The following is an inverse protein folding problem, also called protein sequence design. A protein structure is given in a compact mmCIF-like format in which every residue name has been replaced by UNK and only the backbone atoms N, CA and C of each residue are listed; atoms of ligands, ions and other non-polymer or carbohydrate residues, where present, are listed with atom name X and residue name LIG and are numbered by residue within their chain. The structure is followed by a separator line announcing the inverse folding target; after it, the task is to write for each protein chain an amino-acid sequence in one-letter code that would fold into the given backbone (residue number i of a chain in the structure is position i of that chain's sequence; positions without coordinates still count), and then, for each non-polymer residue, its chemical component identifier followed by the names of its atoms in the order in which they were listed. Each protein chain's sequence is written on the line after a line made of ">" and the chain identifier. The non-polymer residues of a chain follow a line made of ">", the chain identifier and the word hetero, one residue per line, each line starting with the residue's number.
data_IF_803987677509
#
_entry.id   IF_803987677509
#
_cell.length_a   1.000
_cell.length_b   1.000
_cell.length_c   1.000
_cell.angle_alpha   90.00
_cell.angle_beta   90.00
_cell.angle_gamma   90.00
#
_symmetry.space_group_name_H-M   'P 1'
#
loop_
_entity.id
_entity.type
_entity.pdbx_description
1 polymer ?
#
# COMPACT_ATOMS: atom_id res chain seq x y z
N UNK A 1 -43.46 -15.60 -2.39
CA UNK A 1 -42.49 -15.32 -3.47
C UNK A 1 -42.92 -13.97 -3.55
N UNK A 2 -42.61 -12.67 -3.30
CA UNK A 2 -42.92 -11.66 -3.56
C UNK A 2 -41.01 -11.14 -4.90
N UNK A 3 -41.95 -11.27 -5.86
CA UNK A 3 -40.60 -11.11 -7.05
C UNK A 3 -40.68 -9.61 -6.44
N UNK A 4 -39.60 -9.07 -6.11
CA UNK A 4 -38.84 -7.56 -5.71
C UNK A 4 -38.44 -7.17 -6.77
N UNK A 5 -39.12 -7.06 -8.00
CA UNK A 5 -38.77 -6.16 -9.19
C UNK A 5 -38.21 -5.00 -8.99
N UNK A 6 -36.77 -5.10 -8.91
CA UNK A 6 -35.92 -3.84 -8.78
C UNK A 6 -35.95 -3.34 -10.57
N UNK A 7 -36.79 -1.99 -10.10
CA UNK A 7 -36.69 -1.07 -11.05
C UNK A 7 -35.89 -0.84 -11.65
N UNK A 8 -35.99 -1.26 -13.16
CA UNK A 8 -34.38 -0.64 -14.12
C UNK A 8 -34.28 0.15 -14.01
N UNK A 9 -33.57 0.85 -13.52
CA UNK A 9 -32.90 2.49 -12.68
C UNK A 9 -32.04 2.95 -14.29
N UNK A 10 -32.32 3.21 -15.30
CA UNK A 10 -32.03 3.24 -16.85
C UNK A 10 -31.65 4.84 -16.55
N UNK A 11 -31.44 5.24 -15.59
CA UNK A 11 -30.87 6.62 -15.33
C UNK A 11 -30.48 7.06 -14.23
N UNK A 12 -29.40 7.88 -14.15
CA UNK A 12 -28.20 8.25 -13.15
C UNK A 12 -28.88 8.08 -11.50
N UNK A 13 -28.09 7.07 -10.77
CA UNK A 13 -28.82 7.28 -9.43
C UNK A 13 -28.58 8.56 -8.90
N UNK A 14 -30.09 8.80 -7.78
CA UNK A 14 -29.55 9.58 -6.93
C UNK A 14 -28.71 9.63 -6.27
N UNK A 15 -28.06 10.93 -5.84
CA UNK A 15 -26.70 11.00 -4.62
C UNK A 15 -27.15 10.40 -3.47
N UNK A 16 -27.89 9.93 -2.53
CA UNK A 16 -28.29 9.03 -1.51
C UNK A 16 -27.90 7.59 -1.90
N UNK A 17 -29.11 7.18 -3.22
CA UNK A 17 -28.91 5.81 -3.28
C UNK A 17 -27.78 5.51 -3.83
N UNK A 18 -27.08 6.35 -4.80
CA UNK A 18 -25.17 5.50 -4.48
C UNK A 18 -24.59 5.71 -3.52
N UNK A 19 -24.33 6.86 -2.14
CA UNK A 19 -23.80 6.40 -1.25
C UNK A 19 -24.61 5.28 -0.35
N UNK A 20 -25.31 4.93 -0.69
CA UNK A 20 -25.77 3.31 0.01
C UNK A 20 -25.50 2.59 -0.25
N UNK A 21 -24.97 2.51 -1.71
CA UNK A 21 -24.42 0.97 -2.58
C UNK A 21 -22.79 1.46 -2.24
N UNK A 22 -22.16 2.51 -2.23
CA UNK A 22 -20.63 2.31 -1.81
C UNK A 22 -20.61 1.92 -0.33
N UNK A 23 -21.52 1.91 0.85
CA UNK A 23 -21.41 1.24 1.85
C UNK A 23 -21.47 -0.15 1.54
N UNK A 24 -22.17 -0.36 0.76
CA UNK A 24 -22.63 -2.26 0.32
C UNK A 24 -20.97 -2.05 -0.12
N UNK A 25 -20.64 -1.82 -1.04
CA UNK A 25 -20.14 -1.78 -2.03
C UNK A 25 -18.26 -1.09 -2.11
N UNK A 26 -17.86 -0.84 -0.75
CA UNK A 26 -16.76 0.15 -0.66
C UNK A 26 -15.33 -0.05 -1.63
N UNK A 27 -15.43 -0.75 -2.67
CA UNK A 27 -14.44 -0.89 -3.72
C UNK A 27 -15.44 0.53 -4.39
N UNK A 28 -16.58 0.82 -4.71
CA UNK A 28 -16.94 1.62 -5.77
C UNK A 28 -16.35 3.35 -5.11
N UNK A 29 -15.74 3.48 -4.08
CA UNK A 29 -15.50 4.75 -3.85
C UNK A 29 -13.74 4.85 -3.81
N UNK A 30 -13.18 3.46 -2.63
CA UNK A 30 -11.61 3.39 -2.87
C UNK A 30 -10.81 3.17 -4.20
N UNK A 31 -11.62 2.30 -4.73
CA UNK A 31 -10.75 1.58 -6.40
C UNK A 31 -10.65 3.57 -6.70
N UNK A 32 -11.30 3.60 -7.52
CA UNK A 32 -11.17 5.37 -8.08
C UNK A 32 -10.34 6.23 -7.00
N UNK A 33 -10.22 5.83 -6.20
CA UNK A 33 -9.17 6.82 -5.00
C UNK A 33 -7.59 6.33 -4.89
N UNK A 34 -7.65 5.07 -5.39
CA UNK A 34 -6.66 4.44 -5.46
C UNK A 34 -6.23 5.12 -6.82
N UNK A 35 -6.77 4.70 -7.95
CA UNK A 35 -6.22 5.06 -8.89
C UNK A 35 -5.69 6.31 -9.40
N UNK A 36 -6.96 7.32 -8.51
CA UNK A 36 -5.77 8.88 -8.61
C UNK A 36 -4.41 8.92 -8.16
N UNK A 37 -4.42 8.04 -6.55
CA UNK A 37 -3.00 7.53 -6.33
C UNK A 37 -1.80 7.23 -7.03
N UNK A 38 -2.13 6.38 -7.70
CA UNK A 38 -1.51 5.62 -9.05
C UNK A 38 -1.03 6.52 -10.19
N UNK A 39 -2.05 7.17 -10.55
CA UNK A 39 -1.84 8.31 -11.46
C UNK A 39 -0.67 9.49 -10.62
N UNK A 40 -0.72 9.64 -9.98
CA UNK A 40 0.00 11.08 -8.54
C UNK A 40 1.35 10.14 -8.62
N UNK A 41 1.12 8.88 -7.95
CA UNK A 41 2.44 8.30 -7.91
C UNK A 41 3.10 8.28 -8.96
N UNK A 42 2.56 8.12 -10.09
CA UNK A 42 3.64 8.20 -11.29
C UNK A 42 4.17 9.72 -11.90
N UNK A 43 3.00 10.60 -11.67
CA UNK A 43 3.51 11.85 -12.06
C UNK A 43 4.14 12.74 -11.67
N UNK A 44 4.65 12.10 -9.58
CA UNK A 44 5.89 12.86 -9.03
C UNK A 44 7.50 12.84 -10.05
N UNK A 45 7.31 12.13 -11.22
CA UNK A 45 8.88 11.75 -11.72
C UNK A 45 8.90 13.00 -12.51
N UNK A 46 7.66 13.23 -13.33
CA UNK A 46 7.49 14.64 -14.50
C UNK A 46 7.46 15.11 -14.09
N UNK A 47 6.74 15.76 -12.82
CA UNK A 47 6.95 16.98 -12.02
C UNK A 47 8.31 17.25 -10.80
N UNK A 48 8.50 16.31 -11.14
CA UNK A 48 10.16 16.39 -10.71
C UNK A 48 11.46 17.18 -11.86
N UNK A 49 10.81 16.54 -12.86
CA UNK A 49 11.61 16.90 -14.07
C UNK A 49 11.07 18.20 -14.34
N UNK A 50 10.44 18.81 -14.02
CA UNK A 50 9.85 19.67 -14.16
C UNK A 50 10.26 21.04 -12.99
N UNK A 51 10.53 20.71 -12.02
CA UNK A 51 11.07 21.11 -10.45
C UNK A 51 10.14 21.24 -9.65
N UNK A 52 8.45 20.81 -10.09
CA UNK A 52 7.80 20.66 -9.01
C UNK A 52 7.45 19.96 -8.29
N UNK A 53 7.91 19.12 -7.88
CA UNK A 53 7.97 17.61 -6.88
C UNK A 53 8.07 18.38 -5.62
N UNK A 54 7.19 18.44 -5.06
CA UNK A 54 7.67 18.86 -3.56
C UNK A 54 8.39 17.97 -2.23
N UNK A 55 8.76 16.59 -3.15
CA UNK A 55 9.44 15.63 -2.14
C UNK A 55 10.25 14.79 -3.55
N UNK A 56 11.40 13.97 -2.67
CA UNK A 56 12.29 13.46 -3.77
C UNK A 56 11.22 12.36 -4.70
N UNK A 57 11.27 11.99 -5.73
CA UNK A 57 10.41 10.58 -6.18
C UNK A 57 10.17 9.60 -5.91
N UNK A 58 12.37 9.36 -5.37
CA UNK A 58 12.34 7.66 -4.85
C UNK A 58 11.74 8.04 -3.31
N UNK A 59 11.27 8.71 -2.99
CA UNK A 59 10.68 8.84 -1.13
C UNK A 59 9.24 8.56 -1.78
N UNK A 60 8.60 9.17 -2.43
CA UNK A 60 7.16 9.80 -2.67
C UNK A 60 6.34 8.68 -3.26
N UNK A 61 7.12 7.90 -4.70
CA UNK A 61 6.93 7.28 -5.23
C UNK A 61 6.41 5.60 -4.80
N UNK A 62 7.14 5.18 -4.51
CA UNK A 62 6.71 4.03 -3.88
C UNK A 62 5.37 3.56 -2.80
N UNK A 63 5.36 4.88 -1.64
CA UNK A 63 4.49 4.92 -1.09
C UNK A 63 2.95 5.65 -1.44
N UNK A 64 3.03 6.86 -2.87
CA UNK A 64 1.88 6.76 -3.55
C UNK A 64 1.37 5.54 -4.17
N UNK A 65 2.55 5.22 -4.65
CA UNK A 65 2.06 2.80 -4.89
C UNK A 65 1.36 2.41 -4.00
N UNK A 66 2.17 1.79 -3.36
CA UNK A 66 1.96 1.15 -2.19
C UNK A 66 0.74 1.49 -0.86
N UNK A 67 0.96 2.28 -0.57
CA UNK A 67 -0.19 3.39 0.79
C UNK A 67 -1.51 3.38 -0.11
N UNK A 68 -1.59 4.23 -0.94
CA UNK A 68 -2.33 5.14 -1.56
C UNK A 68 -2.74 4.40 -2.65
N UNK A 69 -1.87 3.73 -3.94
CA UNK A 69 -3.01 2.98 -4.73
C UNK A 69 -3.29 1.49 -4.07
N UNK A 70 -2.48 0.48 -3.56
CA UNK A 70 -2.59 -0.47 -3.64
C UNK A 70 -3.35 -0.88 -2.52
N UNK A 71 -3.05 0.25 -1.30
CA UNK A 71 -3.75 0.12 -0.13
C UNK A 71 -5.67 0.55 0.25
N UNK A 72 -5.40 1.26 -1.16
CA UNK A 72 -7.38 1.42 -1.22
C UNK A 72 -7.97 0.43 -1.93
N UNK A 73 -7.10 -0.47 -2.85
CA UNK A 73 -7.71 -1.34 -3.19
C UNK A 73 -7.58 -2.87 -2.62
N UNK A 74 -6.92 -2.82 -1.78
CA UNK A 74 -6.83 -3.71 -0.56
C UNK A 74 -7.56 -3.81 -0.05
N UNK A 75 -8.10 -2.78 0.96
CA UNK A 75 -9.09 -2.24 1.76
C UNK A 75 -10.73 -1.98 0.93
N UNK A 76 -10.99 -1.72 0.15
CA UNK A 76 -12.12 -1.50 -1.28
C UNK A 76 -12.15 -3.26 -1.34
N UNK A 77 -11.46 -4.28 -1.33
CA UNK A 77 -11.39 -5.54 -1.68
C UNK A 77 -11.91 -5.95 -0.59
N UNK A 78 -11.03 -6.08 0.88
CA UNK A 78 -11.51 -6.81 2.18
C UNK A 78 -12.75 -6.04 2.31
N UNK A 79 -12.76 -4.92 2.09
CA UNK A 79 -14.13 -4.15 2.78
C UNK A 79 -15.65 -4.40 2.02
N UNK A 80 -15.26 -5.19 0.71
CA UNK A 80 -17.00 -5.87 -0.07
C UNK A 80 -16.96 -7.13 0.15
N UNK A 81 -15.33 -7.85 -0.06
CA UNK A 81 -15.50 -9.68 -0.44
C UNK A 81 -15.52 -10.09 1.02
N UNK A 82 -15.10 -9.62 2.41
CA UNK A 82 -14.85 -10.24 3.57
C UNK A 82 -16.45 -10.60 4.21
N UNK A 83 -17.32 -9.30 4.34
CA UNK A 83 -18.65 -9.27 4.57
C UNK A 83 -19.72 -10.65 3.78
N UNK A 84 -18.96 -10.33 2.75
CA UNK A 84 -19.65 -11.42 2.11
C UNK A 84 -19.42 -12.81 2.23
N UNK A 85 -18.71 -12.79 2.30
CA UNK A 85 -18.16 -14.47 2.50
C UNK A 85 -18.15 -14.76 3.95
N UNK A 86 -18.37 -13.93 4.92
CA UNK A 86 -18.42 -14.63 6.87
C UNK A 86 -19.74 -14.32 6.74
N UNK A 87 -20.31 -13.84 5.31
CA UNK A 87 -22.10 -13.74 6.22
C UNK A 87 -22.35 -12.36 7.23
N UNK A 88 -21.35 -11.53 7.47
CA UNK A 88 -21.50 -10.47 8.03
C UNK A 88 -21.63 -9.34 7.66
N UNK A 89 -22.01 -8.25 8.61
CA UNK A 89 -22.50 -6.86 8.34
C UNK A 89 -21.55 -6.06 7.90
N UNK A 90 -22.11 -5.71 6.42
CA UNK A 90 -20.57 -4.68 6.16
C UNK A 90 -20.67 -3.48 6.36
N UNK A 91 -18.89 -3.31 6.37
CA UNK A 91 -18.52 -1.88 7.04
C UNK A 91 -19.96 -0.69 6.95
N UNK A 92 -19.32 0.09 8.01
CA UNK A 92 -20.75 1.32 8.53
C UNK A 92 -20.16 2.29 7.45
N UNK A 93 -21.06 3.08 6.98
CA UNK A 93 -20.68 4.42 6.21
C UNK A 93 -19.87 5.19 7.25
N UNK A 94 -20.04 5.46 8.26
CA UNK A 94 -18.90 6.66 8.59
C UNK A 94 -17.78 5.85 8.84
N UNK A 95 -17.34 4.62 8.93
CA UNK A 95 -16.15 4.09 9.14
C UNK A 95 -15.79 4.38 7.56
N UNK A 96 -16.57 3.52 6.43
CA UNK A 96 -15.64 3.62 5.03
C UNK A 96 -15.27 5.38 5.00
N UNK A 97 -16.20 6.36 5.58
CA UNK A 97 -16.00 7.83 5.43
C UNK A 97 -14.63 8.04 6.03
N UNK A 98 -14.21 7.64 6.64
CA UNK A 98 -13.01 7.22 8.03
C UNK A 98 -11.88 7.07 7.03
N UNK A 99 -12.10 5.69 6.72
CA UNK A 99 -11.31 5.36 5.94
C UNK A 99 -10.45 6.15 4.54
N UNK A 100 -11.77 6.56 3.69
CA UNK A 100 -11.62 7.53 2.48
C UNK A 100 -10.58 8.33 2.80
N UNK A 101 -10.90 9.24 3.83
CA UNK A 101 -10.40 10.69 4.25
C UNK A 101 -8.96 10.06 4.67
N UNK A 102 -9.17 9.24 5.96
CA UNK A 102 -7.55 8.50 6.20
C UNK A 102 -6.54 8.32 4.94
N UNK A 103 -7.17 7.67 3.87
CA UNK A 103 -5.75 7.25 3.14
C UNK A 103 -5.73 8.23 2.48
N UNK A 104 -6.73 9.31 1.79
CA UNK A 104 -6.80 10.54 0.87
C UNK A 104 -5.88 11.10 2.07
N UNK A 105 -5.77 11.71 3.09
CA UNK A 105 -4.95 12.69 3.88
C UNK A 105 -3.69 11.88 4.05
N UNK A 106 -3.29 10.51 4.46
CA UNK A 106 -2.22 10.14 4.17
C UNK A 106 -1.66 10.42 3.08
N UNK A 107 -1.85 9.76 1.69
CA UNK A 107 -1.55 9.97 0.76
C UNK A 107 -1.07 11.37 0.17
N UNK A 108 -1.97 12.39 0.85
CA UNK A 108 -1.32 13.56 0.45
C UNK A 108 -0.22 14.37 1.54
N UNK A 109 0.18 13.63 2.46
CA UNK A 109 0.96 13.51 3.73
C UNK A 109 2.53 12.96 2.91
N UNK A 110 2.45 11.62 1.99
CA UNK A 110 3.38 11.40 1.67
C UNK A 110 3.69 11.81 0.02
N UNK A 111 3.06 12.58 -0.43
CA UNK A 111 3.45 13.28 -1.69
C UNK A 111 4.32 14.88 -0.77
N UNK A 112 3.51 15.45 -0.03
CA UNK A 112 4.38 16.50 0.49
C UNK A 112 5.68 16.03 1.59
N UNK A 113 5.99 15.07 1.44
CA UNK A 113 7.41 14.11 2.34
C UNK A 113 6.78 13.96 3.62
N UNK A 114 6.16 14.15 4.41
CA UNK A 114 5.54 14.20 5.40
C UNK A 114 5.04 12.48 6.03
N UNK A 115 5.84 11.56 5.98
CA UNK A 115 5.83 10.12 5.55
C UNK A 115 5.73 10.13 6.69
N UNK A 116 6.59 10.19 8.12
CA UNK A 116 5.35 9.82 9.14
C UNK A 116 4.16 10.11 9.50
N UNK A 117 3.60 10.98 9.55
CA UNK A 117 2.03 11.25 9.20
C UNK A 117 1.69 9.86 8.48
N UNK A 118 2.13 10.32 6.91
CA UNK A 118 1.70 9.49 6.06
C UNK A 118 1.36 7.68 6.80
N UNK A 119 2.92 7.45 7.04
CA UNK A 119 2.82 6.07 7.46
C UNK A 119 2.09 5.50 8.26
N UNK A 120 1.66 6.63 9.69
CA UNK A 120 0.79 6.16 10.40
C UNK A 120 -0.63 6.20 10.44
N UNK A 121 -1.16 6.97 9.35
CA UNK A 121 -2.12 7.22 8.83
C UNK A 121 -2.38 5.91 8.12
N UNK A 122 -1.77 5.81 6.91
CA UNK A 122 -1.71 4.27 6.64
C UNK A 122 -2.36 2.89 7.68
N UNK A 123 -1.17 2.78 8.48
CA UNK A 123 -1.19 1.99 9.58
C UNK A 123 -2.16 1.46 9.93
N UNK A 124 -3.08 3.33 10.37
CA UNK A 124 -4.49 3.49 11.26
C UNK A 124 -5.82 2.46 10.40
N UNK A 125 -5.32 2.72 8.81
CA UNK A 125 -6.10 2.88 7.45
C UNK A 125 -6.28 1.16 7.35
N UNK A 126 -5.16 0.41 7.64
CA UNK A 126 -5.02 -0.99 7.74
C UNK A 126 -5.61 -1.32 8.61
N UNK A 127 -5.69 -0.64 10.20
CA UNK A 127 -5.63 -1.50 11.92
C UNK A 127 -7.37 -1.40 11.97
N UNK A 128 -8.14 -0.27 10.79
CA UNK A 128 -9.08 -0.46 11.40
C UNK A 128 -10.35 -1.30 10.97
N UNK A 129 -10.44 -1.72 9.37
CA UNK A 129 -10.91 -2.93 8.69
C UNK A 129 -10.42 -3.91 9.53
N UNK A 130 -9.22 -4.23 9.65
CA UNK A 130 -8.43 -5.81 10.40
C UNK A 130 -9.51 -5.79 11.50
N UNK A 131 -9.61 -5.08 12.53
CA UNK A 131 -10.26 -5.08 14.01
C UNK A 131 -11.78 -5.05 13.80
N UNK A 132 -12.34 -4.44 12.85
CA UNK A 132 -13.91 -4.70 12.66
C UNK A 132 -13.98 -5.95 12.64
N UNK A 133 -13.03 -6.70 11.56
CA UNK A 133 -13.52 -7.60 11.22
C UNK A 133 -13.06 -8.85 12.00
N UNK A 134 -12.03 -8.91 12.86
CA UNK A 134 -11.66 -10.01 13.85
C UNK A 134 -12.99 -9.49 14.86
N UNK A 135 -13.00 -8.79 15.23
CA UNK A 135 -14.47 -8.51 16.46
C UNK A 135 -15.38 -8.93 15.66
N UNK A 136 -15.88 -9.16 14.58
CA UNK A 136 -17.13 -9.86 14.04
C UNK A 136 -16.76 -11.54 13.41
N UNK A 137 -15.54 -11.48 13.18
CA UNK A 137 -15.24 -12.70 13.15
C UNK A 137 -15.93 -14.09 13.99
N UNK A 138 -16.27 -13.65 14.95
CA UNK A 138 -17.43 -14.82 16.04
C UNK A 138 -18.57 -15.14 15.64
N UNK A 139 -19.23 -13.95 14.58
CA UNK A 139 -20.83 -14.01 14.49
C UNK A 139 -20.49 -14.60 12.62
N UNK A 140 -19.36 -14.87 12.14
CA UNK A 140 -19.66 -15.48 10.82
C UNK A 140 -20.13 -16.91 10.81
N UNK A 141 -21.39 -16.59 9.71
CA UNK A 141 -22.15 -17.86 9.30
C UNK A 141 -21.30 -18.51 8.20
N UNK A 142 -20.51 -18.02 7.16
CA UNK A 142 -19.68 -18.29 6.26
C UNK A 142 -18.31 -18.73 6.67
N UNK A 143 -17.65 -19.93 6.04
CA UNK A 143 -16.39 -20.47 6.11
C UNK A 143 -15.20 -19.34 5.34
N UNK A 144 -14.52 -18.98 5.86
CA UNK A 144 -13.16 -18.31 5.24
C UNK A 144 -12.52 -19.13 4.45
N UNK A 145 -12.07 -18.60 3.10
CA UNK A 145 -11.45 -19.36 2.01
C UNK A 145 -10.00 -19.29 2.90
N UNK A 146 -8.96 -20.40 2.97
CA UNK A 146 -7.62 -20.34 3.36
C UNK A 146 -6.81 -19.55 2.85
N UNK A 147 -6.52 -18.75 1.25
CA UNK A 147 -6.58 -17.87 0.76
C UNK A 147 -6.44 -16.61 1.68
N UNK A 148 -7.39 -16.09 1.92
CA UNK A 148 -7.54 -15.07 3.23
C UNK A 148 -6.62 -14.79 4.19
N UNK A 149 -5.99 -16.20 4.78
CA UNK A 149 -5.04 -15.79 5.56
C UNK A 149 -3.22 -15.37 4.72
N UNK A 150 -3.27 -15.48 3.80
CA UNK A 150 -2.59 -14.71 2.56
C UNK A 150 -2.20 -13.24 2.82
N UNK A 151 -3.82 -12.65 2.37
CA UNK A 151 -4.17 -11.76 2.32
C UNK A 151 -4.60 -10.60 3.61
N UNK A 152 -4.42 -11.76 4.72
CA UNK A 152 -4.73 -10.81 6.50
C UNK A 152 -2.78 -10.85 6.98
N UNK A 153 -2.08 -11.54 6.26
CA UNK A 153 -0.73 -11.71 6.73
C UNK A 153 0.03 -10.46 6.01
N UNK A 154 -0.24 -10.28 4.62
CA UNK A 154 -0.32 -8.87 3.98
C UNK A 154 -0.10 -8.19 4.37
N UNK A 155 -2.03 -7.62 4.98
CA UNK A 155 -2.12 -6.75 5.81
C UNK A 155 -1.77 -6.53 6.95
N UNK A 156 -1.17 -7.56 7.58
CA UNK A 156 -0.51 -7.42 9.18
C UNK A 156 1.04 -6.56 8.58
N UNK A 157 1.60 -7.78 7.80
CA UNK A 157 2.80 -7.18 6.98
C UNK A 157 3.20 -6.09 6.91
N UNK A 158 2.13 -5.08 6.80
CA UNK A 158 1.84 -3.64 5.47
C UNK A 158 1.94 -2.90 6.93
N UNK A 159 0.99 -3.17 8.27
CA UNK A 159 0.92 -2.34 9.58
C UNK A 159 2.01 -2.47 10.02
N UNK A 160 3.39 -3.95 10.37
CA UNK A 160 4.21 -3.95 10.74
C UNK A 160 5.29 -3.00 10.12
N UNK A 161 5.02 -3.33 8.49
CA UNK A 161 6.21 -2.30 7.41
C UNK A 161 6.12 -0.85 7.71
N UNK A 162 4.87 -0.50 7.90
CA UNK A 162 4.45 1.37 7.90
C UNK A 162 4.75 1.70 9.34
N UNK A 163 4.55 1.29 10.53
CA UNK A 163 4.87 1.63 11.39
C UNK A 163 5.93 1.73 11.60
N UNK A 164 7.23 0.77 11.57
CA UNK A 164 8.55 0.51 11.62
C UNK A 164 8.93 1.26 10.33
N UNK A 165 8.84 2.06 9.29
CA UNK A 165 9.01 2.81 8.22
C UNK A 165 8.43 4.55 9.18
N UNK A 166 7.61 4.68 9.68
CA UNK A 166 6.70 5.87 10.72
C UNK A 166 8.37 6.00 11.45
N UNK A 167 8.10 5.08 12.86
CA UNK A 167 9.63 5.52 13.36
C UNK A 167 10.61 5.71 12.75
N UNK A 168 10.87 5.25 11.52
CA UNK A 168 12.58 5.32 11.06
C UNK A 168 12.28 7.21 10.75
N UNK A 169 10.99 7.36 10.02
CA UNK A 169 10.87 8.83 10.06
C UNK A 169 10.92 9.70 10.97
N UNK A 170 10.71 9.27 11.78
CA UNK A 170 10.61 10.26 13.38
C UNK A 170 11.98 9.87 13.71
N UNK A 171 12.72 9.27 13.42
CA UNK A 171 14.53 9.55 13.56
C UNK A 171 14.97 8.58 14.58
N UNK A 172 13.69 7.82 14.80
CA UNK A 172 14.26 6.72 15.82
C UNK A 172 15.50 5.69 15.59
N UNK A 173 16.14 5.57 15.83
CA UNK A 173 18.08 4.84 15.69
C UNK A 173 17.41 3.15 15.71
N UNK A 174 16.92 2.73 14.25
CA UNK A 174 16.80 1.52 14.07
C UNK A 174 18.31 1.03 13.31
N UNK A 175 17.97 -0.36 13.47
CA UNK A 175 19.08 -1.84 13.01
C UNK A 175 19.25 -1.33 11.49
N UNK A 176 20.17 -1.83 10.45
CA UNK A 176 20.36 -2.34 9.29
C UNK A 176 18.91 -2.64 9.01
N UNK A 177 19.29 -4.10 9.93
CA UNK A 177 18.37 -5.54 9.18
C UNK A 177 16.97 -5.04 8.86
N UNK A 178 16.85 -4.26 10.44
CA UNK A 178 15.01 -3.94 10.95
C UNK A 178 14.69 -2.68 9.62
N UNK A 179 15.39 -2.02 9.49
CA UNK A 179 14.97 -1.04 8.37
C UNK A 179 14.72 -1.52 7.35
N UNK A 180 15.47 -2.92 6.75
CA UNK A 180 15.33 -3.38 5.15
C UNK A 180 14.37 -4.44 5.53
N UNK A 181 14.48 -5.37 6.80
CA UNK A 181 13.18 -5.97 6.59
C UNK A 181 11.79 -5.23 6.38
N UNK A 182 11.60 -4.28 7.38
CA UNK A 182 10.32 -2.78 7.59
C UNK A 182 9.74 -2.62 6.10
N UNK A 183 10.78 -1.94 5.38
CA UNK A 183 11.00 -2.08 3.86
C UNK A 183 10.10 -3.27 2.75
N UNK A 184 10.98 -4.32 3.27
CA UNK A 184 10.26 -5.61 2.15
C UNK A 184 8.66 -5.81 2.75
N UNK A 185 8.81 -5.74 4.23
CA UNK A 185 7.07 -6.02 4.43
C UNK A 185 5.96 -5.28 4.27
N UNK A 186 6.68 -3.93 4.14
CA UNK A 186 5.43 -2.40 3.12
C UNK A 186 5.43 -2.73 2.11
N UNK A 187 6.64 -2.79 1.16
CA UNK A 187 6.76 -2.31 -0.06
C UNK A 187 6.50 -3.77 -1.12
N UNK A 188 6.99 -4.84 -0.88
CA UNK A 188 7.09 -6.53 -0.99
C UNK A 188 6.08 -7.07 -0.60
N UNK A 189 6.15 -7.19 0.76
CA UNK A 189 5.12 -8.25 1.52
C UNK A 189 3.64 -7.85 1.31
N UNK A 190 3.17 -6.82 1.45
CA UNK A 190 2.01 -6.27 1.13
C UNK A 190 1.16 -6.55 0.11
N UNK A 191 1.52 -5.94 -1.38
CA UNK A 191 0.97 -6.55 -2.47
C UNK A 191 1.33 -7.84 -2.66
N UNK A 192 2.52 -8.28 -2.32
CA UNK A 192 2.24 -9.99 -2.76
C UNK A 192 1.81 -10.77 -2.17
N UNK A 193 1.56 -10.55 -0.95
CA UNK A 193 0.26 -11.80 0.10
C UNK A 193 -0.79 -11.61 -0.36
N UNK A 194 -1.42 -9.88 -1.06
CA UNK A 194 -2.61 -9.70 -1.44
C UNK A 194 -2.80 -10.41 -2.57
N UNK A 195 -1.82 -10.12 -3.23
CA UNK A 195 -1.86 -10.46 -5.20
C UNK A 195 -2.10 -11.83 -4.65
N UNK A 196 -0.99 -12.92 -4.20
CA UNK A 196 -1.28 -14.07 -3.85
C UNK A 196 -2.74 -14.72 -3.68
N UNK A 197 -2.90 -13.97 -2.00
CA UNK A 197 -4.28 -14.52 -1.70
C UNK A 197 -5.43 -14.19 -2.11
N UNK A 198 -5.78 -12.93 -2.82
CA UNK A 198 -6.55 -12.51 -3.64
C UNK A 198 -7.02 -13.64 -5.11
N UNK A 199 -5.55 -13.86 -5.92
CA UNK A 199 -5.65 -14.21 -7.49
C UNK A 199 -6.25 -16.06 -6.85
N UNK A 200 -5.86 -16.44 -5.83
CA UNK A 200 -5.67 -17.85 -5.61
C UNK A 200 -7.32 -18.13 -5.13
N UNK A 201 -8.08 -16.94 -4.91
CA UNK A 201 -9.44 -16.81 -4.38
C UNK A 201 -10.79 -16.42 -5.92
N UNK A 202 -9.77 -15.81 -6.54
CA UNK A 202 -10.70 -15.39 -7.47
C UNK A 202 -10.21 -16.16 -9.37
N UNK A 203 -9.50 -16.82 -9.21
CA UNK A 203 -9.17 -17.39 -10.55
C UNK A 203 -10.00 -18.81 -10.51
N UNK A 204 -10.12 -19.36 -9.57
CA UNK A 204 -11.44 -20.12 -9.87
C UNK A 204 -12.65 -19.90 -10.46
N UNK A 205 -12.80 -19.24 -9.78
CA UNK A 205 -14.76 -17.87 -10.18
C UNK A 205 -14.67 -17.39 -11.42
N UNK A 206 -13.29 -17.28 -11.88
CA UNK A 206 -13.65 -16.66 -13.21
C UNK A 206 -13.20 -17.70 -14.85
N UNK A 207 -12.47 -18.39 -14.07
CA UNK A 207 -12.53 -20.12 -15.37
C UNK A 207 -13.08 -21.07 -15.04
N UNK A 208 -14.08 -21.36 -13.51
CA UNK A 208 -15.37 -21.66 -13.20
C UNK A 208 -16.19 -21.94 -14.19
N UNK A 209 -16.51 -21.51 -15.18
CA UNK A 209 -17.69 -21.61 -16.36
C UNK A 209 -19.16 -21.68 -15.76
N UNK A 210 -20.10 -20.37 -16.44
CA UNK A 210 -21.29 -21.01 -15.97
C UNK A 210 -21.99 -22.22 -16.12
N UNK A 211 -20.86 -23.58 -16.26
CA UNK A 211 -22.00 -24.70 -16.38
C UNK A 211 -22.12 -25.92 -15.76
N UNK A 212 -20.66 -25.65 -14.66
CA UNK A 212 -20.61 -26.37 -13.72
C UNK A 212 -21.04 -26.11 -12.23
N UNK A 213 -21.88 -26.99 -11.87
CA UNK A 213 -22.70 -26.44 -10.35
C UNK A 213 -21.43 -26.97 -9.47
N UNK A 214 -20.62 -25.67 -9.57
CA UNK A 214 -19.68 -25.72 -7.92
C UNK A 214 -20.67 -25.63 -7.18
N UNK A 215 -20.95 -27.18 -6.63
CA UNK A 215 -21.49 -27.60 -5.48
C UNK A 215 -21.35 -26.83 -4.24
N UNK A 216 -21.86 -25.79 -3.72
CA UNK A 216 -21.24 -24.70 -2.58
C UNK A 216 -21.06 -26.13 -1.34
N UNK A 217 -21.19 -26.93 -1.68
CA UNK A 217 -20.56 -28.04 -0.57
C UNK A 217 -18.97 -28.47 -1.30
N UNK A 218 -18.42 -28.07 -2.35
CA UNK A 218 -17.61 -28.03 -2.32
C UNK A 218 -16.35 -26.92 -2.33
N UNK A 219 -16.50 -25.87 -1.80
CA UNK A 219 -16.44 -24.67 -1.18
C UNK A 219 -16.27 -25.14 0.19
N UNK A 220 -17.38 -26.03 0.87
CA UNK A 220 -17.11 -26.22 2.09
C UNK A 220 -16.52 -27.34 2.70
N UNK A 221 -16.47 -27.96 1.55
CA UNK A 221 -15.05 -29.13 1.92
C UNK A 221 -13.80 -28.71 1.98
N UNK A 222 -13.15 -28.18 0.59
CA UNK A 222 -11.94 -27.04 0.89
C UNK A 222 -11.98 -26.52 2.16
N UNK A 223 -12.68 -26.14 2.59
CA UNK A 223 -12.68 -24.97 4.02
C UNK A 223 -12.16 -25.77 5.45
N UNK A 224 -12.68 -27.12 4.76
CA UNK A 224 -13.05 -28.18 6.38
C UNK A 224 -11.69 -28.71 6.52
N UNK A 225 -10.70 -29.07 5.83
CA UNK A 225 -9.39 -29.97 5.67
C UNK A 225 -8.28 -28.69 6.93
N UNK A 226 -7.55 -29.16 7.91
CA UNK A 226 -6.32 -28.23 8.16
C UNK A 226 -5.65 -28.43 6.95
N UNK A 227 -5.76 -28.94 5.87
CA UNK A 227 -4.26 -29.15 4.93
C UNK A 227 -4.18 -28.02 3.85
N UNK A 228 -5.09 -27.06 3.29
CA UNK A 228 -4.96 -26.14 2.51
C UNK A 228 -4.92 -25.17 3.50
N UNK A 229 -5.13 -24.46 4.45
CA UNK A 229 -4.70 -23.44 5.43
C UNK A 229 -3.32 -23.66 5.78
N UNK A 230 -3.41 -24.94 6.65
CA UNK A 230 -1.91 -25.34 6.60
C UNK A 230 -0.53 -24.80 5.49
N UNK A 231 -1.17 -25.45 3.99
CA UNK A 231 0.14 -24.86 3.05
C UNK A 231 -0.30 -23.55 2.95
N UNK A 232 -1.29 -22.77 2.77
CA UNK A 232 -1.30 -21.30 2.27
C UNK A 232 -0.17 -20.34 3.87
N UNK A 233 -0.63 -20.85 5.55
CA UNK A 233 0.08 -20.65 6.29
C UNK A 233 1.76 -20.53 5.91
N UNK A 234 2.19 -22.21 5.47
CA UNK A 234 2.90 -22.47 5.12
C UNK A 234 4.08 -21.90 4.32
N UNK A 235 3.09 -21.85 3.14
CA UNK A 235 3.74 -20.55 2.14
C UNK A 235 4.02 -19.37 2.29
N UNK A 236 3.27 -19.20 3.30
CA UNK A 236 3.07 -17.65 3.95
C UNK A 236 4.29 -16.85 4.88
N UNK A 237 4.80 -17.94 5.96
CA UNK A 237 6.43 -18.23 6.61
C UNK A 237 7.54 -18.24 5.69
N UNK A 238 7.04 -19.46 4.40
CA UNK A 238 8.55 -19.36 3.33
C UNK A 238 8.84 -18.42 3.65
N UNK A 239 7.88 -17.03 2.43
CA UNK A 239 8.01 -15.97 1.65
C UNK A 239 8.63 -15.02 3.17
N UNK A 240 7.80 -15.05 4.18
CA UNK A 240 8.55 -14.19 5.28
C UNK A 240 9.74 -14.47 5.76
N UNK A 241 9.77 -15.57 5.77
CA UNK A 241 11.65 -16.34 5.95
C UNK A 241 12.39 -15.77 4.87
N UNK A 242 12.21 -16.00 3.79
CA UNK A 242 12.47 -14.96 2.42
C UNK A 242 13.61 -13.88 2.74
N UNK A 243 12.46 -12.89 3.07
CA UNK A 243 12.23 -11.17 3.24
C UNK A 243 13.31 -11.51 4.89
N UNK A 244 13.07 -12.30 5.66
CA UNK A 244 14.00 -12.01 6.85
C UNK A 244 15.46 -11.65 6.39
N UNK A 245 16.26 -12.91 5.55
CA UNK A 245 17.25 -13.57 4.94
C UNK A 245 17.41 -12.51 3.88
N UNK A 246 17.07 -11.89 2.96
CA UNK A 246 17.47 -11.15 2.33
C UNK A 246 17.88 -9.40 3.31
N UNK A 247 17.03 -9.40 4.08
CA UNK A 247 17.47 -8.28 5.31
C UNK A 247 18.00 -8.48 5.81
N UNK A 248 18.68 -9.77 6.05
CA UNK A 248 20.38 -10.03 6.70
C UNK A 248 21.35 -10.28 5.85
N UNK A 249 21.16 -9.36 4.79
CA UNK A 249 22.18 -9.55 3.95
C UNK A 249 22.31 -11.19 3.16
N UNK A 250 22.00 -11.95 3.40
CA UNK A 250 22.46 -13.24 3.24
C UNK A 250 21.89 -13.42 2.24
N UNK A 251 23.10 -13.15 0.45
CA UNK A 251 22.54 -13.59 -0.23
C UNK A 251 22.35 -15.25 -0.79
N UNK A 252 21.10 -15.51 -0.87
CA UNK A 252 21.05 -16.81 -1.08
C UNK A 252 21.40 -17.60 -2.24
N UNK A 253 22.18 -16.67 -3.20
CA UNK A 253 23.27 -16.85 -4.23
C UNK A 253 24.51 -16.84 -4.10
N UNK A 254 25.27 -16.40 -3.13
CA UNK A 254 27.00 -16.96 -3.28
C UNK A 254 27.49 -18.10 -3.55
N UNK A 255 26.44 -19.44 -3.78
CA UNK A 255 26.57 -20.47 -4.46
C UNK A 255 26.48 -20.40 -5.86
N UNK A 256 25.76 -19.30 -6.47
CA UNK A 256 25.93 -19.15 -7.81
C UNK A 256 26.89 -18.19 -7.82
N UNK A 257 28.34 -18.00 -7.68
CA UNK A 257 29.20 -17.08 -8.15
C UNK A 257 30.24 -17.51 -9.44
N UNK A 258 29.64 -18.81 -9.70
CA UNK A 258 30.02 -18.94 -11.36
C UNK A 258 29.55 -18.45 -12.26
N UNK A 259 28.64 -17.54 -12.18
CA UNK A 259 28.24 -16.72 -13.63
C UNK A 259 29.33 -15.51 -13.16
N UNK A 260 30.51 -15.55 -14.08
CA UNK A 260 31.09 -14.86 -13.99
C UNK A 260 30.88 -13.42 -15.04
N UNK A 261 31.01 -12.13 -14.09
CA UNK A 261 30.98 -11.51 -14.91
C UNK A 261 31.86 -11.35 -16.08
N UNK A 262 31.94 -11.23 -17.45
CA UNK A 262 33.08 -11.25 -18.07
C UNK A 262 33.77 -10.52 -17.46
N UNK A 263 35.17 -10.70 -16.92
CA UNK A 263 36.60 -10.64 -16.52
C UNK A 263 37.50 -10.25 -18.10
N UNK A 264 36.96 -9.63 -19.04
CA UNK A 264 36.96 -9.41 -20.19
C UNK A 264 36.62 -7.81 -20.94
N UNK A 265 35.74 -7.20 -20.03
CA UNK A 265 36.27 -5.24 -21.02
C UNK A 265 36.88 -4.55 -20.38
N UNK A 266 38.41 -4.68 -20.46
CA UNK A 266 39.30 -3.86 -20.24
C UNK A 266 38.47 -2.41 -20.39
N UNK A 267 38.77 -1.76 -19.59
CA UNK A 267 38.63 -0.63 -19.49
C UNK A 267 39.87 0.34 -19.82
N UNK A 268 40.35 0.50 -21.00
CA UNK A 268 41.10 0.31 -22.00
C UNK A 268 41.02 0.88 -23.62
N UNK A 269 39.62 1.47 -23.90
CA UNK A 269 39.53 2.41 -24.74
C UNK A 269 38.72 3.29 -24.06
N UNK A 270 39.49 4.32 -23.83
CA UNK A 270 39.75 5.28 -23.75
C UNK A 270 39.79 6.15 -25.01
N UNK A 271 38.65 6.32 -25.67
CA UNK A 271 39.20 6.64 -26.86
C UNK A 271 39.70 8.16 -26.67
N UNK A 272 40.31 8.61 -26.91
CA UNK A 272 41.31 9.92 -27.01
C UNK A 272 40.05 11.10 -26.40
N UNK A 273 40.39 11.80 -25.61
CA UNK A 273 39.28 12.94 -25.64
C UNK A 273 39.67 13.72 -26.57
N UNK A 274 38.56 14.58 -28.02
CA UNK A 274 39.23 15.49 -28.54
C UNK A 274 39.51 16.49 -27.94
N UNK A 275 40.86 16.62 -28.09
CA UNK A 275 40.95 18.43 -27.64
C UNK A 275 40.54 19.51 -28.14
N UNK A 276 39.45 19.69 -27.76
CA UNK A 276 38.83 20.91 -27.84
C UNK A 276 39.39 21.92 -27.74
N UNK A 277 40.23 22.72 -28.43
CA UNK A 277 41.15 24.03 -28.56
C UNK A 277 40.06 24.74 -27.93
N UNK A 278 40.46 25.93 -26.80
CA UNK A 278 39.79 26.75 -26.15
C UNK A 278 39.51 27.54 -26.84
N UNK A 279 38.79 27.78 -27.98
CA UNK A 279 38.01 29.45 -28.35
C UNK A 279 37.66 29.62 -27.46
N UNK A 280 37.49 30.89 -26.71
CA UNK A 280 36.84 32.29 -25.90
C UNK A 280 35.59 31.38 -25.95
N UNK A 281 35.01 31.61 -24.69
CA UNK A 281 33.48 31.67 -24.72
C UNK A 281 32.81 32.61 -24.52
N UNK A 282 32.47 32.91 -26.12
CA UNK A 282 31.16 33.72 -26.19
C UNK A 282 30.25 33.81 -25.07
N UNK A 283 29.96 34.75 -24.73
CA UNK A 283 29.12 35.17 -23.51
C UNK A 283 27.85 34.50 -24.03
N UNK A 284 27.20 34.01 -22.54
CA UNK A 284 25.66 32.76 -22.94
C UNK A 284 24.71 34.78 -23.68
N UNK A 285 23.77 35.09 -24.19
CA UNK A 285 22.72 35.44 -24.58
C UNK A 285 22.10 36.16 -23.41
N UNK A 286 21.68 37.23 -23.27
CA UNK A 286 21.09 38.25 -22.32
C UNK A 286 20.07 37.67 -21.85
N UNK A 287 19.38 36.54 -21.05
CA UNK A 287 18.04 36.48 -20.86
C UNK A 287 18.03 35.31 -20.32
N UNK A 288 19.24 34.13 -20.25
CA UNK A 288 18.64 33.03 -19.76
C UNK A 288 18.80 32.96 -17.73
N UNK A 289 17.65 32.54 -17.00
CA UNK A 289 17.73 32.61 -15.68
C UNK A 289 18.74 31.01 -15.57
N UNK A 290 19.72 30.98 -15.71
CA UNK A 290 20.83 29.79 -14.93
C UNK A 290 20.77 30.05 -13.19
N UNK A 291 20.18 29.89 -12.21
CA UNK A 291 20.39 29.54 -10.62
C UNK A 291 18.91 29.25 -10.31
N UNK A 292 18.90 27.76 -10.58
CA UNK A 292 18.29 26.97 -9.44
C UNK A 292 18.81 27.05 -7.85
N UNK A 293 18.80 27.99 -6.90
CA UNK A 293 18.77 27.80 -5.77
C UNK A 293 18.74 26.81 -5.33
N UNK A 294 18.99 25.45 -4.89
CA UNK A 294 18.27 24.70 -3.45
C UNK A 294 18.00 25.19 -2.71
N UNK A 295 16.72 26.32 -2.17
CA UNK A 295 16.42 26.79 -1.06
C UNK A 295 16.04 25.30 -0.27
N UNK A 296 17.10 25.06 0.67
CA UNK A 296 16.31 25.29 1.89
C UNK A 296 15.75 24.31 2.42
N UNK A 297 16.41 22.95 2.41
CA UNK A 297 15.93 21.87 2.94
C UNK A 297 16.71 22.26 4.52
N UNK A 298 16.63 23.75 5.09
CA UNK A 298 17.13 23.50 6.65
C UNK A 298 16.37 22.66 7.20
N UNK A 299 17.50 21.67 8.20
CA UNK A 299 16.95 20.27 9.19
C UNK A 299 16.64 21.76 10.19
N UNK A 300 15.56 21.76 10.48
CA UNK A 300 15.06 22.15 12.13
C UNK A 300 14.18 20.73 12.83
N UNK A 301 14.87 20.62 13.64
CA UNK A 301 14.48 19.41 14.32
C UNK A 301 12.67 19.97 14.73
N UNK A 302 11.90 19.08 14.59
CA UNK A 302 10.84 18.78 15.06
C UNK A 302 10.34 18.16 16.23
N UNK A 303 10.51 19.45 17.32
CA UNK A 303 10.71 18.61 18.94
C UNK A 303 9.33 18.60 18.96
N UNK A 304 9.06 17.21 19.25
CA UNK A 304 7.32 16.80 19.68
C UNK A 304 7.30 17.22 21.40
N UNK A 305 7.95 17.82 21.59
CA UNK A 305 7.73 18.04 23.42
C UNK A 305 6.80 19.43 23.84
N UNK A 306 5.84 19.87 23.05
CA UNK A 306 5.61 21.22 23.35
C UNK A 306 3.75 20.74 22.44
N UNK A 307 3.32 20.15 22.34
CA UNK A 307 2.12 19.97 22.28
C UNK A 307 0.85 18.87 23.26
N UNK A 308 1.40 19.18 24.67
CA UNK A 308 0.65 18.30 25.62
C UNK A 308 0.81 19.24 27.32
N UNK A 309 0.47 20.83 27.04
CA UNK A 309 0.45 21.23 28.14
C UNK A 309 -0.79 22.47 27.93
N UNK A 310 -2.03 22.31 27.45
CA UNK A 310 -3.05 23.31 27.32
C UNK A 310 -4.10 22.68 27.22
N UNK A 311 -5.03 21.94 28.15
CA UNK A 311 -6.20 20.91 28.35
C UNK A 311 -6.63 20.61 29.53
N UNK A 312 -6.42 21.95 30.84
CA UNK A 312 -6.72 21.69 32.21
C UNK A 312 -6.68 23.06 32.78
N UNK A 313 -8.37 23.41 32.17
CA UNK A 313 -8.55 24.36 33.01
C UNK A 313 -10.54 25.15 32.52
N UNK A 314 -10.99 24.37 32.41
CA UNK A 314 -12.52 24.78 32.41
C UNK A 314 -13.22 23.40 33.14
N UNK A 315 -13.02 24.24 34.49
CA UNK A 315 -13.97 23.48 35.63
C UNK A 315 -15.09 24.67 36.15
N UNK A 316 -16.19 24.51 36.02
CA UNK A 316 -17.05 26.20 36.37
C UNK A 316 -16.71 26.20 37.99
N UNK A 317 -17.31 27.23 38.31
CA UNK A 317 -18.70 27.72 39.18
C UNK A 317 -19.29 28.53 38.74
N UNK A 318 -20.49 28.06 38.86
CA UNK A 318 -21.98 29.02 38.92
C UNK A 318 -22.98 28.41 39.06
#
# INVERSE_FOLDING_TARGET
>A
METDATPELTGPLPPAAYLRRCVREPYRLLFPLGTVFGFLGVAVWPLAALGWAPCPPAQSHPRLMIEGFVGSFLIGFLGTSVPRLLEIQPLSGNLLLLLSVTLFTGSIFQLLGGQWAGDLLFCFALLLPMTFFALRFRERKGSAPPSLLLVLLGAAGGVAGAFLQAEKAAGTRMSPLLQQFSALLLFQGLPLFSLLGLSAFFLPRLYGGEGENIDPAACRRSGRGLGPALLAAGAGLLILASFFLEAAGQRLGEGFSGWERPRGISRSAYLPRPSFSAGEPSLPPPGWPLRFPCRACSSAPFSPRRAFSTFSSWAAPA
#
